data_IF_535022884663
#
_entry.id   IF_535022884663
#
_cell.length_a   1.000
_cell.length_b   1.000
_cell.length_c   1.000
_cell.angle_alpha   90.00
_cell.angle_beta   90.00
_cell.angle_gamma   90.00
#
_symmetry.space_group_name_H-M   'P 1'
#
loop_
_entity.id
_entity.type
_entity.pdbx_description
1 polymer ?
#
# COMPACT_ATOMS: atom_id res chain seq x y z
N UNK A 1 20.50 -19.39 27.09
CA UNK A 1 20.21 -18.02 27.61
C UNK A 1 21.50 -17.25 27.00
N UNK A 2 20.80 -16.15 26.31
CA UNK A 2 21.58 -15.06 25.88
C UNK A 2 22.59 -14.33 26.85
N UNK A 3 22.62 -14.12 28.11
CA UNK A 3 23.51 -13.92 29.09
C UNK A 3 24.55 -14.26 29.09
N UNK A 4 24.95 -16.04 28.78
CA UNK A 4 26.12 -16.37 28.09
C UNK A 4 27.30 -16.24 27.59
N UNK A 5 26.91 -15.21 26.22
CA UNK A 5 27.21 -14.48 25.31
C UNK A 5 28.41 -13.29 25.85
N UNK A 6 28.00 -12.82 26.14
CA UNK A 6 28.85 -11.41 27.05
C UNK A 6 28.53 -10.80 28.16
N UNK A 7 29.37 -10.84 29.15
CA UNK A 7 28.78 -10.15 30.09
C UNK A 7 29.03 -8.67 30.46
N UNK A 8 29.40 -7.99 29.48
CA UNK A 8 29.57 -6.38 29.42
C UNK A 8 27.96 -6.15 28.50
N UNK A 9 27.20 -6.70 27.79
CA UNK A 9 25.97 -6.40 27.11
C UNK A 9 24.90 -6.79 27.84
N UNK A 10 23.89 -5.70 28.52
CA UNK A 10 22.80 -5.42 29.00
C UNK A 10 21.15 -6.01 28.36
N UNK A 11 21.19 -7.87 28.79
CA UNK A 11 20.60 -8.72 27.80
C UNK A 11 19.31 -8.84 28.20
N UNK A 12 18.95 -7.79 29.59
CA UNK A 12 17.43 -7.52 29.86
C UNK A 12 16.40 -7.05 28.59
N UNK A 13 16.61 -6.51 27.58
CA UNK A 13 15.58 -6.21 26.65
C UNK A 13 15.30 -7.29 25.96
N UNK A 14 16.40 -8.67 25.46
CA UNK A 14 15.75 -9.55 25.19
C UNK A 14 15.39 -11.08 25.63
N UNK A 15 15.37 -11.09 27.20
CA UNK A 15 14.90 -11.90 28.01
C UNK A 15 13.43 -12.26 27.80
N UNK A 16 13.38 -13.07 27.58
CA UNK A 16 11.82 -13.95 27.26
C UNK A 16 10.69 -13.39 25.65
N UNK A 17 11.09 -12.57 25.51
CA UNK A 17 10.92 -11.80 24.06
C UNK A 17 10.98 -12.37 22.67
N UNK A 18 9.95 -12.77 21.76
CA UNK A 18 10.28 -13.12 20.51
C UNK A 18 10.59 -12.27 19.68
N UNK A 19 11.86 -12.26 18.80
CA UNK A 19 11.95 -10.96 17.76
C UNK A 19 11.12 -11.41 16.69
N UNK A 20 10.82 -10.47 16.90
CA UNK A 20 9.81 -9.72 15.59
C UNK A 20 10.42 -9.62 14.48
N UNK A 21 11.79 -8.68 14.37
CA UNK A 21 12.03 -8.21 13.42
C UNK A 21 13.70 -7.85 13.83
N UNK A 22 14.71 -8.01 13.40
CA UNK A 22 16.28 -7.63 13.58
C UNK A 22 15.85 -6.17 14.27
N UNK A 23 17.02 -5.77 15.43
CA UNK A 23 17.08 -4.89 16.08
C UNK A 23 17.83 -3.65 15.35
N UNK A 24 17.75 -3.38 14.26
CA UNK A 24 18.64 -2.10 13.70
C UNK A 24 18.80 -0.96 14.34
N UNK A 25 18.42 -0.47 15.13
CA UNK A 25 18.40 1.19 15.89
C UNK A 25 19.15 0.86 17.08
N UNK A 26 19.84 -0.34 17.21
CA UNK A 26 20.97 -0.49 18.23
C UNK A 26 21.89 0.24 17.86
N UNK A 27 22.40 1.36 18.65
CA UNK A 27 24.28 2.28 18.41
C UNK A 27 25.05 1.10 18.33
N UNK A 28 24.79 -0.19 19.24
CA UNK A 28 26.18 -1.20 19.53
C UNK A 28 26.34 -1.93 18.36
N UNK A 29 27.72 -2.26 17.22
CA UNK A 29 27.29 -3.27 16.33
C UNK A 29 27.10 -4.37 16.51
N UNK A 30 27.51 -5.15 17.49
CA UNK A 30 27.19 -6.05 18.09
C UNK A 30 25.70 -6.52 18.15
N UNK A 31 24.82 -5.64 18.72
CA UNK A 31 23.60 -6.52 19.04
C UNK A 31 22.92 -6.55 17.64
N UNK A 32 23.05 -5.53 16.72
CA UNK A 32 22.81 -5.37 15.60
C UNK A 32 22.88 -6.79 14.97
N UNK A 33 24.29 -7.26 14.64
CA UNK A 33 24.98 -8.25 14.50
C UNK A 33 23.91 -9.28 14.62
N UNK A 34 24.02 -9.60 16.12
CA UNK A 34 23.29 -10.76 16.88
C UNK A 34 21.75 -10.89 16.58
N UNK A 35 21.27 -9.49 16.68
CA UNK A 35 19.72 -10.07 16.27
C UNK A 35 19.47 -10.28 14.98
N UNK A 36 20.11 -9.81 14.27
CA UNK A 36 20.05 -10.25 12.65
C UNK A 36 20.46 -11.67 12.29
N UNK A 37 21.61 -11.92 12.98
CA UNK A 37 21.61 -13.49 13.24
C UNK A 37 20.59 -14.20 13.96
N UNK A 38 19.79 -14.06 14.77
CA UNK A 38 19.45 -14.81 15.58
C UNK A 38 17.58 -14.48 15.04
N UNK A 39 17.65 -13.55 14.19
CA UNK A 39 15.74 -13.52 13.58
C UNK A 39 16.35 -14.06 12.46
N UNK A 40 17.70 -14.33 11.15
CA UNK A 40 17.58 -14.75 9.72
C UNK A 40 18.40 -16.34 10.46
N UNK A 41 18.21 -16.84 11.42
CA UNK A 41 18.72 -18.09 11.99
C UNK A 41 18.10 -19.21 11.32
N UNK A 42 18.88 -20.21 10.63
CA UNK A 42 17.89 -21.37 10.27
C UNK A 42 16.62 -22.24 11.41
N UNK A 43 15.78 -22.27 10.55
CA UNK A 43 14.97 -22.99 11.40
C UNK A 43 14.71 -24.38 10.82
N UNK A 44 14.34 -25.16 12.09
CA UNK A 44 14.49 -26.83 11.87
C UNK A 44 13.59 -26.96 10.74
N UNK A 45 13.79 -27.91 9.83
CA UNK A 45 12.66 -28.69 8.99
C UNK A 45 12.50 -27.59 7.78
N UNK A 46 12.66 -26.16 8.16
CA UNK A 46 11.99 -25.22 6.97
C UNK A 46 13.00 -25.06 5.12
N UNK A 47 14.28 -25.64 5.62
CA UNK A 47 14.70 -25.98 4.64
C UNK A 47 14.26 -27.44 3.21
N UNK A 48 14.00 -28.70 4.12
CA UNK A 48 13.43 -29.55 3.69
C UNK A 48 11.92 -29.05 3.13
N UNK A 49 11.38 -28.61 3.98
CA UNK A 49 10.46 -27.90 3.49
C UNK A 49 9.75 -27.03 1.65
N UNK A 50 10.76 -25.99 2.19
CA UNK A 50 11.32 -25.48 1.07
C UNK A 50 11.40 -26.47 -0.44
N UNK A 51 12.64 -27.38 0.29
CA UNK A 51 12.92 -28.61 -0.78
C UNK A 51 11.57 -29.23 -1.67
N UNK A 52 10.66 -29.59 -0.90
CA UNK A 52 9.57 -30.28 -0.97
C UNK A 52 8.46 -29.34 -1.69
N UNK A 53 8.48 -28.43 -1.38
CA UNK A 53 7.66 -27.14 -2.36
C UNK A 53 8.12 -27.03 -3.26
N UNK A 54 9.62 -26.96 -3.69
CA UNK A 54 10.10 -26.91 -5.04
C UNK A 54 9.47 -27.93 -6.15
N UNK A 55 9.85 -29.02 -5.54
CA UNK A 55 9.72 -30.27 -6.37
C UNK A 55 8.59 -30.43 -6.46
N UNK A 56 7.44 -30.05 -5.42
CA UNK A 56 6.05 -30.39 -6.13
C UNK A 56 5.30 -29.18 -7.31
N UNK A 57 6.29 -27.63 -6.99
CA UNK A 57 6.26 -26.89 -8.15
C UNK A 57 6.48 -27.39 -9.76
N UNK A 58 7.87 -28.04 -9.36
CA UNK A 58 8.16 -28.39 -10.67
C UNK A 58 6.99 -29.68 -11.23
N UNK A 59 7.25 -30.83 -10.49
CA UNK A 59 6.21 -31.72 -10.75
C UNK A 59 4.29 -30.95 -11.12
N UNK A 60 3.85 -30.09 -10.37
CA UNK A 60 2.98 -29.15 -11.04
C UNK A 60 3.08 -28.41 -12.77
N UNK A 61 4.24 -27.95 -12.77
CA UNK A 61 4.44 -27.26 -14.12
C UNK A 61 4.52 -27.73 -15.23
N UNK A 62 5.37 -29.44 -14.93
CA UNK A 62 5.30 -30.72 -16.01
C UNK A 62 4.22 -31.06 -16.14
N UNK A 63 3.43 -31.24 -15.30
CA UNK A 63 1.91 -32.24 -15.88
C UNK A 63 1.22 -30.86 -16.48
N UNK A 64 1.34 -29.33 -16.25
CA UNK A 64 1.30 -28.63 -17.08
C UNK A 64 1.47 -28.25 -18.25
N UNK A 65 2.43 -29.07 -18.85
CA UNK A 65 3.13 -28.91 -20.09
C UNK A 65 3.78 -27.57 -20.06
N UNK A 66 4.74 -27.26 -19.11
CA UNK A 66 5.54 -26.16 -18.67
C UNK A 66 6.47 -26.90 -18.63
N UNK A 67 7.46 -25.96 -19.30
CA UNK A 67 9.09 -26.48 -18.70
C UNK A 67 9.58 -26.46 -17.12
N UNK A 68 8.60 -25.52 -16.45
CA UNK A 68 9.43 -24.93 -15.25
C UNK A 68 8.32 -24.35 -14.53
N UNK A 69 8.39 -23.85 -13.30
CA UNK A 69 7.22 -23.44 -12.71
C UNK A 69 7.24 -22.18 -12.99
N UNK A 70 8.13 -21.43 -12.84
CA UNK A 70 8.51 -20.04 -13.98
C UNK A 70 7.28 -19.70 -15.44
N UNK A 71 7.71 -20.79 -15.86
CA UNK A 71 6.99 -20.58 -17.26
C UNK A 71 5.69 -20.67 -17.09
N UNK A 72 4.87 -20.92 -15.67
CA UNK A 72 3.62 -21.31 -15.61
C UNK A 72 3.21 -20.17 -14.77
N UNK A 73 4.14 -19.48 -14.03
CA UNK A 73 3.33 -18.28 -13.22
C UNK A 73 3.18 -16.78 -13.51
N UNK A 74 4.59 -17.05 -14.98
CA UNK A 74 4.82 -15.57 -15.79
C UNK A 74 4.01 -16.26 -17.26
N UNK A 75 2.73 -16.01 -17.90
CA UNK A 75 1.89 -15.93 -18.62
C UNK A 75 2.50 -14.98 -19.69
N UNK A 76 2.13 -15.61 -21.39
CA UNK A 76 2.09 -14.32 -21.97
C UNK A 76 1.31 -12.91 -21.66
N UNK A 77 0.48 -13.50 -21.22
CA UNK A 77 -1.54 -12.21 -20.93
C UNK A 77 -0.40 -11.52 -19.52
N UNK A 78 0.23 -11.61 -18.82
CA UNK A 78 1.47 -10.75 -18.03
C UNK A 78 1.72 -9.85 -18.73
N UNK A 79 2.08 -8.80 -17.65
CA UNK A 79 3.30 -7.21 -18.23
C UNK A 79 4.64 -7.75 -18.39
N UNK A 80 5.11 -9.02 -17.63
CA UNK A 80 6.16 -9.43 -18.07
C UNK A 80 6.75 -10.73 -18.87
N UNK A 81 5.28 -10.89 -19.80
CA UNK A 81 5.46 -11.94 -20.76
C UNK A 81 6.07 -13.33 -20.75
N UNK A 82 7.05 -13.06 -20.09
CA UNK A 82 8.19 -14.36 -20.62
C UNK A 82 9.14 -13.93 -19.41
N UNK A 83 9.43 -15.81 -18.57
CA UNK A 83 10.52 -15.14 -17.94
C UNK A 83 11.84 -14.44 -18.12
N UNK A 84 12.41 -14.57 -19.38
CA UNK A 84 13.75 -14.10 -20.07
C UNK A 84 13.51 -12.97 -19.45
N UNK A 85 12.03 -12.18 -20.25
CA UNK A 85 12.02 -10.49 -20.26
C UNK A 85 12.10 -10.05 -17.99
N UNK A 86 11.26 -10.99 -17.45
CA UNK A 86 11.92 -10.89 -15.87
C UNK A 86 13.54 -10.70 -15.68
N UNK A 87 14.39 -11.75 -15.99
CA UNK A 87 15.54 -11.68 -15.90
C UNK A 87 16.38 -10.62 -16.68
N UNK A 88 16.00 -10.57 -17.64
CA UNK A 88 16.67 -9.50 -18.46
C UNK A 88 16.42 -7.75 -17.76
N UNK A 89 15.33 -7.62 -17.13
CA UNK A 89 14.90 -6.31 -15.78
C UNK A 89 15.38 -6.17 -15.55
N UNK A 90 15.31 -7.61 -14.45
CA UNK A 90 16.36 -7.23 -13.01
C UNK A 90 17.98 -7.08 -12.87
N UNK A 91 18.19 -8.00 -14.54
CA UNK A 91 19.65 -7.73 -14.56
C UNK A 91 20.28 -6.09 -15.09
N UNK A 92 19.13 -5.70 -15.79
CA UNK A 92 19.39 -4.59 -16.02
C UNK A 92 19.23 -3.33 -15.13
N UNK A 93 18.42 -3.24 -13.95
CA UNK A 93 17.76 -2.29 -13.02
C UNK A 93 19.29 -2.74 -12.44
N UNK A 94 19.74 -4.18 -11.86
CA UNK A 94 20.77 -4.14 -11.08
C UNK A 94 22.09 -3.27 -11.95
N UNK A 95 22.24 -3.87 -12.81
CA UNK A 95 23.49 -2.82 -13.62
C UNK A 95 23.57 -1.34 -13.55
N UNK A 96 22.24 -0.96 -13.25
CA UNK A 96 22.62 0.94 -13.51
C UNK A 96 22.15 1.04 -12.59
N UNK A 97 21.67 0.39 -11.24
CA UNK A 97 21.91 0.84 -9.64
C UNK A 97 22.79 0.51 -9.16
N UNK A 98 23.38 -0.66 -9.35
CA UNK A 98 24.82 -1.23 -9.00
C UNK A 98 26.05 0.23 -8.22
N UNK A 99 26.32 0.99 -9.54
CA UNK A 99 27.01 1.96 -9.05
C UNK A 99 26.10 2.93 -7.91
N UNK A 100 25.45 3.47 -8.82
CA UNK A 100 24.53 4.51 -7.58
C UNK A 100 24.49 3.92 -6.11
N UNK A 101 24.11 3.11 -5.92
CA UNK A 101 24.38 2.30 -4.64
C UNK A 101 25.74 1.55 -4.05
N UNK A 102 26.53 1.72 -4.66
CA UNK A 102 27.62 1.77 -4.14
C UNK A 102 28.34 2.95 -3.78
N UNK A 103 28.44 3.99 -4.59
CA UNK A 103 28.34 5.15 -4.31
C UNK A 103 27.81 6.19 -2.99
N UNK A 104 26.48 5.91 -3.19
CA UNK A 104 25.59 6.47 -1.75
C UNK A 104 26.26 5.56 -0.63
N UNK A 105 26.62 3.66 -0.43
CA UNK A 105 27.10 3.67 0.67
C UNK A 105 28.65 4.08 0.83
N UNK A 106 29.37 4.38 0.03
CA UNK A 106 31.05 5.00 0.34
C UNK A 106 30.76 6.53 0.47
N UNK A 107 30.27 6.96 0.00
CA UNK A 107 30.05 8.66 0.28
C UNK A 107 29.48 8.86 1.24
N UNK A 108 27.75 8.50 1.96
CA UNK A 108 27.12 8.59 2.89
C UNK A 108 27.45 7.51 4.28
N UNK A 109 27.20 6.33 4.15
CA UNK A 109 27.40 5.21 4.95
C UNK A 109 28.17 5.17 5.22
N UNK A 110 29.46 4.62 5.00
CA UNK A 110 30.87 4.53 5.54
C UNK A 110 30.91 5.52 6.09
N UNK A 111 31.12 6.65 6.08
CA UNK A 111 31.65 8.00 6.65
C UNK A 111 31.34 8.15 8.28
N UNK A 112 30.17 7.44 8.19
CA UNK A 112 29.60 8.23 10.01
C UNK A 112 29.18 6.86 10.76
N UNK A 113 30.57 5.78 10.00
CA UNK A 113 30.81 4.75 10.92
C UNK A 113 32.45 4.95 11.44
N UNK A 114 33.12 5.25 12.37
CA UNK A 114 34.26 5.13 12.68
C UNK A 114 34.69 3.73 12.72
N UNK A 115 36.14 3.37 12.32
CA UNK A 115 36.88 2.26 11.95
C UNK A 115 36.15 0.85 11.22
N UNK A 116 35.58 1.04 10.77
CA UNK A 116 34.67 -0.01 9.73
C UNK A 116 35.20 -0.12 8.07
N UNK A 117 36.05 -0.89 7.73
CA UNK A 117 36.66 -1.35 6.68
C UNK A 117 36.10 -1.77 5.84
N UNK A 118 34.88 -2.65 6.01
CA UNK A 118 33.80 -3.31 5.37
C UNK A 118 31.98 -2.85 5.94
N UNK A 119 31.11 -2.34 5.23
CA UNK A 119 30.02 -2.59 6.08
C UNK A 119 28.77 -3.76 5.65
N UNK A 120 28.14 -3.98 6.45
CA UNK A 120 27.83 -4.95 6.88
C UNK A 120 26.16 -5.45 6.71
N UNK A 121 25.03 -6.69 6.58
CA UNK A 121 24.08 -6.07 5.87
C UNK A 121 22.77 -5.73 6.88
N UNK A 122 23.53 -6.08 8.36
CA UNK A 122 22.75 -5.36 9.72
C UNK A 122 23.46 -3.81 9.62
N UNK A 123 24.45 -3.27 9.15
CA UNK A 123 24.88 -2.12 9.12
C UNK A 123 23.88 -0.82 8.35
N UNK A 124 23.86 -1.90 7.57
CA UNK A 124 23.06 -0.77 6.23
C UNK A 124 21.75 -0.01 6.91
N UNK A 125 20.34 -0.61 7.57
CA UNK A 125 19.35 -0.20 7.77
C UNK A 125 19.64 1.21 9.24
N UNK A 126 20.51 0.56 9.93
CA UNK A 126 20.87 1.53 10.78
C UNK A 126 21.43 3.00 10.31
N UNK A 127 22.25 2.88 9.36
CA UNK A 127 22.86 3.63 8.70
C UNK A 127 22.06 4.87 7.74
N UNK A 128 21.06 4.16 7.39
CA UNK A 128 19.56 4.55 6.40
C UNK A 128 19.18 5.66 7.60
N UNK A 129 18.78 5.05 8.75
CA UNK A 129 18.09 5.49 9.57
C UNK A 129 18.75 6.60 10.49
N UNK A 130 19.79 6.39 10.90
CA UNK A 130 20.78 7.34 10.99
C UNK A 130 20.72 9.38 10.07
N UNK A 131 20.73 8.67 9.05
CA UNK A 131 20.78 9.46 7.77
C UNK A 131 19.16 10.12 8.05
N UNK A 132 18.18 9.90 8.06
CA UNK A 132 16.81 9.89 8.20
C UNK A 132 16.70 11.05 9.53
N UNK A 133 16.92 10.78 10.46
CA UNK A 133 17.35 11.81 11.77
C UNK A 133 17.74 13.50 10.89
N UNK A 134 18.24 13.66 10.12
CA UNK A 134 18.91 14.88 9.88
C UNK A 134 17.38 15.47 9.11
N UNK A 135 16.32 14.64 8.43
CA UNK A 135 15.02 15.76 8.24
C UNK A 135 14.24 15.72 9.79
N UNK A 136 14.13 16.97 10.46
CA UNK A 136 12.60 16.94 11.37
C UNK A 136 11.60 16.71 10.49
N UNK A 137 10.73 15.64 10.93
CA UNK A 137 9.26 15.22 10.62
C UNK A 137 8.58 15.32 11.60
N UNK A 138 9.13 15.39 12.79
CA UNK A 138 8.07 15.91 14.18
C UNK A 138 7.73 17.29 13.72
N UNK A 139 8.54 18.74 13.04
CA UNK A 139 7.99 19.69 12.53
C UNK A 139 6.99 19.35 11.52
N UNK A 140 7.05 18.85 10.56
CA UNK A 140 5.93 18.54 9.87
C UNK A 140 4.50 17.95 10.09
N UNK A 141 4.47 16.98 11.39
CA UNK A 141 3.39 16.18 11.94
C UNK A 141 2.24 17.12 11.77
N UNK A 142 2.37 18.29 12.29
CA UNK A 142 1.18 19.15 12.77
C UNK A 142 0.48 19.83 11.48
N UNK A 143 0.96 19.37 10.48
CA UNK A 143 0.58 20.22 8.64
C UNK A 143 -0.30 18.67 8.49
N UNK A 144 -0.11 17.36 8.89
CA UNK A 144 -0.71 15.97 8.45
C UNK A 144 -2.03 15.14 9.68
N UNK A 145 -2.97 16.31 9.52
CA UNK A 145 -4.13 15.65 10.13
C UNK A 145 -5.09 15.05 9.14
N UNK A 146 -5.48 13.91 9.88
CA UNK A 146 -6.25 12.74 9.28
C UNK A 146 -7.33 13.60 7.77
N UNK A 147 -8.25 14.61 9.03
CA UNK A 147 -8.94 15.51 8.37
C UNK A 147 -8.34 16.63 6.69
N UNK A 148 -7.08 16.91 7.51
CA UNK A 148 -6.62 17.59 5.94
C UNK A 148 -5.79 16.80 4.87
N UNK A 149 -5.84 15.23 5.75
CA UNK A 149 -5.00 14.91 4.29
C UNK A 149 -6.19 14.21 3.78
N UNK A 150 -7.38 13.41 4.04
CA UNK A 150 -8.55 13.32 3.27
C UNK A 150 -9.25 14.09 2.40
N UNK A 151 -9.14 15.57 3.14
CA UNK A 151 -9.40 16.83 2.25
C UNK A 151 -8.53 16.79 1.14
N UNK A 152 -7.62 16.42 1.00
CA UNK A 152 -6.40 16.50 -0.06
C UNK A 152 -6.69 15.50 -0.50
N UNK A 153 -6.77 14.06 -0.44
CA UNK A 153 -7.52 12.97 -0.83
C UNK A 153 -8.85 13.50 -1.96
N UNK A 154 -9.61 14.33 -0.97
CA UNK A 154 -11.37 14.16 -1.90
C UNK A 154 -10.89 15.66 -3.26
N UNK A 155 -9.74 16.60 -3.18
CA UNK A 155 -9.07 17.71 -4.01
C UNK A 155 -8.80 16.79 -5.18
N UNK A 156 -7.82 16.11 -5.03
CA UNK A 156 -7.05 15.31 -5.73
C UNK A 156 -7.90 14.06 -6.62
N UNK A 157 -9.39 14.40 -6.18
CA UNK A 157 -10.20 12.98 -6.40
C UNK A 157 -11.30 13.81 -7.62
N UNK A 158 -11.46 14.96 -7.31
CA UNK A 158 -12.00 15.81 -7.79
C UNK A 158 -11.36 16.35 -9.41
N UNK A 159 -9.76 17.07 -9.16
CA UNK A 159 -9.21 17.68 -10.21
C UNK A 159 -8.64 16.53 -11.12
N UNK A 160 -8.46 15.24 -10.67
CA UNK A 160 -7.57 14.38 -11.59
C UNK A 160 -9.07 13.42 -12.41
N UNK A 161 -10.04 13.32 -11.29
CA UNK A 161 -11.23 12.21 -11.94
C UNK A 161 -12.35 12.80 -11.99
N UNK A 162 -12.92 13.92 -12.05
CA UNK A 162 -14.51 14.88 -11.58
C UNK A 162 -15.04 13.65 -10.54
N UNK A 163 -14.91 13.40 -9.12
CA UNK A 163 -14.85 12.33 -7.94
C UNK A 163 -14.81 13.97 -6.79
N UNK A 164 -16.75 14.08 -6.45
CA UNK A 164 -16.01 14.45 -4.77
C UNK A 164 -16.48 13.17 -3.77
N UNK A 165 -15.78 13.45 -3.46
CA UNK A 165 -15.88 12.42 -1.49
C UNK A 165 -16.99 12.91 -0.76
N UNK A 166 -17.83 12.09 -0.58
CA UNK A 166 -18.38 12.72 0.80
C UNK A 166 -18.94 11.73 2.14
N UNK A 167 -18.72 12.33 3.09
CA UNK A 167 -19.03 11.62 4.11
C UNK A 167 -20.19 11.10 4.13
N UNK A 168 -20.80 10.13 4.72
CA UNK A 168 -22.08 9.48 4.88
C UNK A 168 -22.33 8.72 6.03
N UNK A 169 -23.70 8.67 6.79
CA UNK A 169 -24.19 7.94 8.13
C UNK A 169 -24.20 6.49 7.46
N UNK A 170 -23.48 5.64 8.46
CA UNK A 170 -23.84 4.64 7.77
C UNK A 170 -25.36 4.25 8.37
N UNK A 171 -25.69 3.40 8.11
CA UNK A 171 -26.77 2.77 8.51
C UNK A 171 -27.09 1.85 10.25
N UNK A 172 -28.08 2.04 10.64
CA UNK A 172 -27.92 0.53 11.69
C UNK A 172 -27.36 -0.83 11.15
N UNK A 173 -26.36 -1.42 11.78
CA UNK A 173 -25.53 -2.51 11.28
C UNK A 173 -24.83 -2.34 10.03
N UNK A 174 -24.78 -1.11 9.10
CA UNK A 174 -24.02 -1.85 7.78
C UNK A 174 -22.81 -1.56 8.12
N UNK A 175 -21.53 -1.10 9.84
CA UNK A 175 -20.60 -1.30 9.50
C UNK A 175 -20.55 -1.97 10.59
N UNK A 176 -19.23 -2.86 10.38
CA UNK A 176 -18.91 -3.78 11.68
C UNK A 176 -17.74 -3.52 13.04
N UNK A 177 -17.78 -2.12 12.56
CA UNK A 177 -17.19 -1.22 14.07
C UNK A 177 -17.36 0.35 14.12
N UNK A 178 -18.03 0.92 15.09
CA UNK A 178 -18.41 2.30 15.45
C UNK A 178 -17.44 3.38 14.48
N UNK A 179 -15.88 3.09 14.58
CA UNK A 179 -14.94 3.84 13.87
C UNK A 179 -14.86 4.05 12.48
N UNK A 180 -15.59 3.25 11.82
CA UNK A 180 -15.90 3.02 10.41
C UNK A 180 -16.41 4.08 9.83
N UNK A 181 -15.71 5.03 9.03
CA UNK A 181 -16.48 5.75 8.29
C UNK A 181 -16.63 5.30 6.22
N UNK A 182 -18.03 5.87 6.58
CA UNK A 182 -18.31 5.55 4.91
C UNK A 182 -18.37 6.52 4.04
N UNK A 183 -17.73 6.91 3.00
CA UNK A 183 -17.54 7.89 1.71
C UNK A 183 -18.36 7.12 0.97
N UNK A 184 -19.15 8.09 0.17
CA UNK A 184 -19.88 7.52 -0.95
C UNK A 184 -18.90 8.85 -2.05
N UNK A 185 -18.33 8.24 -3.38
CA UNK A 185 -18.06 8.81 -4.40
C UNK A 185 -19.05 8.99 -5.47
N UNK A 186 -19.15 10.10 -6.22
CA UNK A 186 -19.92 11.42 -6.31
C UNK A 186 -19.40 11.61 -7.73
N UNK A 187 -20.40 11.57 -9.05
CA UNK A 187 -19.43 12.43 -10.11
C UNK A 187 -19.84 14.41 -10.07
N UNK A 188 -19.11 14.43 -9.96
CA UNK A 188 -19.32 16.34 -10.20
C UNK A 188 -18.97 16.67 -11.30
N UNK A 189 -18.43 16.23 -12.71
CA UNK A 189 -18.75 16.91 -13.98
C UNK A 189 -19.46 15.66 -14.71
N UNK A 190 -20.41 15.40 -16.05
CA UNK A 190 -20.46 15.03 -16.92
C UNK A 190 -19.29 14.42 -17.44
N UNK A 191 -19.26 12.77 -17.12
CA UNK A 191 -18.09 11.93 -18.08
C UNK A 191 -18.23 12.24 -19.96
N UNK A 192 -16.92 12.85 -19.80
CA UNK A 192 -17.33 13.49 -21.47
C UNK A 192 -17.98 12.99 -22.62
N UNK A 193 -18.99 13.33 -23.52
CA UNK A 193 -19.24 13.10 -24.71
C UNK A 193 -18.87 11.77 -25.09
N UNK A 194 -19.94 10.38 -25.31
CA UNK A 194 -19.83 9.32 -26.00
C UNK A 194 -19.58 9.15 -27.32
N UNK A 195 -20.04 10.35 -27.56
CA UNK A 195 -19.48 10.58 -29.27
C UNK A 195 -18.33 10.61 -30.19
N UNK A 196 -17.43 11.49 -28.93
CA UNK A 196 -16.24 11.83 -29.45
C UNK A 196 -15.03 10.47 -28.87
N UNK A 197 -15.22 9.61 -28.25
CA UNK A 197 -14.37 8.57 -28.26
C UNK A 197 -14.54 7.26 -28.91
N UNK A 198 -14.15 6.84 -29.80
CA UNK A 198 -14.13 5.99 -30.04
C UNK A 198 -14.05 4.26 -29.49
N UNK A 199 -13.72 4.48 -28.07
CA UNK A 199 -13.32 3.26 -27.49
C UNK A 199 -14.78 3.50 -25.81
N UNK A 200 -15.64 3.89 -26.34
CA UNK A 200 -16.79 4.00 -25.59
C UNK A 200 -17.13 2.78 -25.53
N UNK A 201 -17.51 2.04 -24.88
CA UNK A 201 -18.31 0.40 -24.81
C UNK A 201 -19.65 0.84 -24.72
N UNK A 202 -20.92 -0.10 -25.55
CA UNK A 202 -21.59 0.33 -26.24
C UNK A 202 -22.57 0.92 -25.24
N UNK A 203 -22.53 -0.11 -24.02
CA UNK A 203 -23.09 -0.01 -22.78
C UNK A 203 -23.09 0.94 -22.04
N UNK A 204 -21.93 1.53 -21.81
CA UNK A 204 -21.79 2.93 -21.23
C UNK A 204 -22.19 4.49 -22.15
N UNK A 205 -22.00 3.91 -23.57
CA UNK A 205 -23.00 5.40 -24.23
C UNK A 205 -24.58 5.24 -23.68
N UNK A 206 -25.08 3.51 -23.68
CA UNK A 206 -26.53 3.33 -23.79
C UNK A 206 -26.93 4.15 -22.10
N UNK A 207 -26.03 4.25 -21.28
CA UNK A 207 -26.32 4.47 -20.09
C UNK A 207 -25.14 5.74 -19.37
N UNK A 208 -25.23 6.84 -20.08
CA UNK A 208 -23.98 7.76 -19.18
C UNK A 208 -24.44 8.59 -17.98
N UNK A 209 -23.35 8.29 -17.29
CA UNK A 209 -23.25 8.81 -16.13
C UNK A 209 -22.82 10.20 -15.77
N UNK A 210 -24.79 10.89 -15.36
CA UNK A 210 -24.02 12.46 -15.40
C UNK A 210 -23.42 12.93 -14.08
N UNK A 211 -23.46 14.05 -14.05
CA UNK A 211 -22.70 14.90 -12.50
C UNK A 211 -23.99 14.39 -11.74
N UNK A 212 -23.15 14.17 -10.34
CA UNK A 212 -24.04 13.84 -8.85
C UNK A 212 -24.24 12.48 -8.92
N UNK A 213 -24.30 11.67 -9.30
CA UNK A 213 -24.58 10.12 -9.33
C UNK A 213 -23.37 9.57 -8.95
N UNK A 214 -24.02 8.49 -8.09
CA UNK A 214 -23.15 7.80 -6.89
C UNK A 214 -22.52 6.64 -7.74
N UNK A 215 -20.84 6.68 -7.40
CA UNK A 215 -20.13 5.73 -8.70
C UNK A 215 -19.29 5.01 -7.59
N UNK A 216 -19.65 4.60 -6.31
CA UNK A 216 -18.90 3.82 -5.35
C UNK A 216 -19.17 4.05 -3.94
N UNK A 217 -18.91 3.06 -3.25
CA UNK A 217 -19.14 3.39 -1.56
C UNK A 217 -17.76 2.82 -0.95
N UNK A 218 -17.01 3.48 0.01
CA UNK A 218 -15.91 3.30 0.19
C UNK A 218 -15.91 3.25 1.89
N UNK A 219 -15.56 2.21 2.73
CA UNK A 219 -15.77 2.26 3.85
C UNK A 219 -13.76 2.56 4.48
N UNK A 220 -13.81 3.65 5.38
CA UNK A 220 -12.46 3.36 5.72
C UNK A 220 -12.02 3.24 7.18
N UNK A 221 -11.53 2.39 7.42
CA UNK A 221 -11.33 1.48 8.97
C UNK A 221 -10.03 1.58 9.18
N UNK A 222 -9.61 3.04 10.17
CA UNK A 222 -8.35 3.64 9.67
C UNK A 222 -7.60 3.26 11.41
N UNK A 223 -8.27 2.85 12.19
CA UNK A 223 -7.65 3.06 13.74
C UNK A 223 -7.81 1.76 14.37
N UNK A 224 -6.56 1.57 15.00
CA UNK A 224 -6.13 0.30 15.75
C UNK A 224 -6.81 0.05 16.55
N UNK A 225 -7.12 -1.51 16.98
CA UNK A 225 -8.09 -1.90 18.01
C UNK A 225 -7.61 -3.70 17.85
N UNK A 226 -8.10 -4.02 19.53
CA UNK A 226 -7.74 -5.48 19.17
C UNK A 226 -8.52 -5.78 18.76
N UNK A 227 -8.22 -7.51 17.97
CA UNK A 227 -8.48 -8.35 17.23
C UNK A 227 -8.47 -7.69 15.63
N UNK A 228 -8.43 -6.73 15.63
CA UNK A 228 -7.97 -5.99 13.86
C UNK A 228 -6.55 -6.37 13.65
N UNK A 229 -6.88 -6.92 12.07
CA UNK A 229 -5.23 -7.15 11.58
C UNK A 229 -4.47 -5.75 10.91
N UNK A 230 -2.91 -5.75 12.09
CA UNK A 230 -1.88 -4.71 11.84
C UNK A 230 -1.55 -4.88 10.23
N UNK A 231 -2.07 -4.71 9.03
CA UNK A 231 -2.00 -4.31 8.18
C UNK A 231 -2.73 -3.32 6.86
N UNK A 232 -2.06 -2.39 6.82
CA UNK A 232 -2.38 -1.22 5.85
C UNK A 232 -3.00 -1.73 4.48
N UNK A 233 -4.16 -1.94 4.10
CA UNK A 233 -4.73 -2.48 2.98
C UNK A 233 -5.79 -2.25 2.13
N UNK A 234 -6.43 -2.44 0.95
CA UNK A 234 -7.36 -2.27 0.37
C UNK A 234 -8.16 -3.09 0.40
N UNK A 235 -9.63 -3.61 0.18
CA UNK A 235 -10.31 -4.97 -0.03
C UNK A 235 -11.86 -4.41 -0.59
N UNK A 236 -12.14 -5.22 -1.69
CA UNK A 236 -13.15 -5.28 -2.32
C UNK A 236 -14.41 -5.98 -1.98
N UNK A 237 -15.37 -5.60 -1.37
CA UNK A 237 -16.43 -6.33 -0.97
C UNK A 237 -17.52 -6.58 -1.83
N UNK A 238 -17.92 -5.43 -2.80
CA UNK A 238 -18.42 -5.64 -3.66
C UNK A 238 -17.48 -4.82 -5.39
N UNK A 239 -17.55 -6.43 -6.42
CA UNK A 239 -16.71 -5.89 -7.62
C UNK A 239 -17.73 -4.78 -8.34
N UNK A 240 -17.46 -3.94 -9.27
CA UNK A 240 -18.44 -3.12 -10.39
C UNK A 240 -19.04 -3.95 -11.40
N UNK A 241 -19.61 -4.34 -11.83
CA UNK A 241 -20.20 -4.94 -12.92
C UNK A 241 -21.88 -4.81 -13.73
N UNK A 242 -22.00 -5.03 -15.39
CA UNK A 242 -22.98 -4.48 -15.92
C UNK A 242 -23.78 -5.95 -15.09
N UNK A 243 -25.20 -5.86 -15.21
CA UNK A 243 -26.19 -6.14 -14.51
C UNK A 243 -27.89 -6.31 -15.35
N UNK A 244 -27.76 -5.61 -17.04
CA UNK A 244 -28.59 -5.92 -17.27
C UNK A 244 -29.19 -7.07 -18.38
N UNK A 245 -28.37 -8.06 -18.19
CA UNK A 245 -28.52 -9.28 -18.23
C UNK A 245 -28.23 -10.56 -16.96
N UNK A 246 -28.85 -10.22 -15.91
CA UNK A 246 -28.27 -10.98 -14.45
C UNK A 246 -30.08 -11.30 -14.40
N UNK A 247 -29.67 -13.02 -13.52
CA UNK A 247 -31.08 -13.75 -13.32
C UNK A 247 -31.81 -12.45 -12.04
N UNK A 248 -31.47 -11.26 -11.66
CA UNK A 248 -31.54 -10.79 -10.59
C UNK A 248 -32.32 -9.85 -11.52
N UNK A 249 -33.13 -9.21 -11.18
CA UNK A 249 -33.76 -7.60 -12.04
C UNK A 249 -33.26 -6.79 -10.96
N UNK A 250 -32.09 -6.30 -11.48
CA UNK A 250 -31.57 -4.98 -11.10
C UNK A 250 -32.27 -3.83 -11.19
N UNK A 251 -32.57 -2.85 -10.29
CA UNK A 251 -33.25 -1.57 -10.45
C UNK A 251 -32.22 -0.71 -11.59
N UNK A 252 -30.67 -1.07 -11.86
CA UNK A 252 -29.49 -0.40 -12.18
C UNK A 252 -28.91 -1.10 -13.15
N UNK A 253 -28.63 -0.47 -14.63
CA UNK A 253 -28.01 -1.60 -15.25
C UNK A 253 -26.85 -1.57 -14.86
N UNK A 254 -25.78 -0.90 -13.67
CA UNK A 254 -24.69 -1.30 -13.37
C UNK A 254 -24.61 -1.17 -12.05
N UNK A 255 -23.62 -2.15 -11.18
CA UNK A 255 -23.82 -2.54 -9.81
C UNK A 255 -22.22 -1.74 -9.71
N UNK A 256 -22.25 -1.03 -8.69
CA UNK A 256 -21.62 -0.18 -8.09
C UNK A 256 -20.36 -1.09 -7.46
N UNK A 257 -18.87 -0.61 -6.98
CA UNK A 257 -18.17 -1.18 -6.60
C UNK A 257 -18.34 -1.24 -4.94
N UNK A 258 -18.14 -1.62 -4.19
CA UNK A 258 -18.42 -1.22 -2.68
C UNK A 258 -16.64 -1.47 -2.23
N UNK A 259 -15.76 -1.00 -1.65
CA UNK A 259 -14.30 -0.84 -1.54
C UNK A 259 -14.21 -0.85 0.13
N UNK A 260 -13.10 -1.19 0.97
CA UNK A 260 -12.67 -1.34 2.68
C UNK A 260 -11.41 -0.27 2.16
N UNK A 261 -10.95 0.53 2.67
CA UNK A 261 -9.07 0.82 3.03
C UNK A 261 -9.26 0.72 4.25
N UNK A 262 -8.42 -0.17 4.39
CA UNK A 262 -7.80 -0.29 6.12
C UNK A 262 -6.38 0.26 6.37
N UNK A 263 -6.61 0.99 7.50
CA UNK A 263 -5.14 1.22 8.12
C UNK A 263 -4.80 0.85 9.40
N UNK A 264 -4.21 1.26 9.83
CA UNK A 264 -3.40 0.70 11.68
C UNK A 264 -3.05 2.29 11.76
N UNK A 265 -4.04 3.63 11.77
CA UNK A 265 -3.03 4.19 12.42
C UNK A 265 -3.84 3.93 13.98
N UNK A 266 -3.59 5.14 14.69
CA UNK A 266 -2.79 4.62 16.62
C UNK A 266 -4.40 4.78 16.86
N UNK A 267 -4.68 4.79 18.61
CA UNK A 267 -5.95 4.45 19.16
C UNK A 267 -6.64 5.65 18.39
N UNK A 268 -8.54 5.49 18.61
CA UNK A 268 -9.10 6.22 17.86
C UNK A 268 -9.13 7.39 18.81
N UNK A 269 -9.80 8.57 17.60
CA UNK A 269 -9.64 9.45 19.05
C UNK A 269 -11.20 9.45 19.85
N UNK A 270 -12.18 8.71 19.89
CA UNK A 270 -13.31 8.18 21.08
C UNK A 270 -12.23 7.81 22.31
N UNK A 271 -11.03 6.84 21.77
CA UNK A 271 -10.38 6.59 23.03
C UNK A 271 -9.43 7.47 23.68
N UNK A 272 -9.40 8.91 22.95
CA UNK A 272 -7.90 9.56 23.44
C UNK A 272 -8.66 10.12 24.49
N UNK A 273 -7.99 11.04 25.55
CA UNK A 273 -8.28 12.38 26.61
C UNK A 273 -7.80 13.69 26.26
N UNK A 274 -9.93 14.45 25.11
CA UNK A 274 -8.95 15.16 24.30
C UNK A 274 -9.08 15.40 23.41
N UNK A 275 -9.54 17.02 22.60
CA UNK A 275 -9.98 17.12 21.15
C UNK A 275 -8.59 17.24 20.21
N UNK A 276 -7.29 16.40 20.27
CA UNK A 276 -6.34 16.43 19.65
C UNK A 276 -6.44 15.99 17.96
N UNK A 277 -6.65 16.03 17.24
CA UNK A 277 -6.75 15.13 15.87
C UNK A 277 -5.64 14.62 15.79
N UNK A 278 -6.24 13.23 14.40
CA UNK A 278 -5.12 12.57 14.42
C UNK A 278 -4.15 12.91 13.72
N UNK A 279 -2.75 13.18 14.45
CA UNK A 279 -1.53 13.14 13.22
C UNK A 279 -0.96 12.01 12.51
N UNK A 280 -0.69 12.49 11.35
CA UNK A 280 -0.05 11.29 10.13
C UNK A 280 1.92 11.06 10.55
N UNK A 281 2.46 10.21 10.32
CA UNK A 281 3.49 10.56 9.61
C UNK A 281 3.64 10.41 8.08
N UNK A 282 4.90 11.41 7.84
CA UNK A 282 4.90 11.39 6.20
C UNK A 282 4.84 9.61 5.67
N UNK A 283 5.30 8.70 6.87
CA UNK A 283 4.96 7.50 5.82
C UNK A 283 3.69 7.12 5.88
N UNK A 284 2.82 7.65 6.76
CA UNK A 284 1.43 7.00 6.80
C UNK A 284 0.18 7.73 6.40
N UNK A 285 1.02 9.08 5.95
CA UNK A 285 0.29 10.19 4.47
C UNK A 285 0.63 9.19 2.86
N UNK A 286 1.78 8.73 2.73
CA UNK A 286 1.93 8.08 1.23
C UNK A 286 1.22 6.59 1.96
N UNK A 287 1.40 5.96 3.03
CA UNK A 287 -0.09 4.92 2.54
C UNK A 287 -1.18 5.04 2.46
N UNK A 288 -2.17 6.44 3.19
CA UNK A 288 -3.62 6.56 2.69
C UNK A 288 -3.25 6.94 1.46
N UNK A 289 -2.68 7.46 0.72
CA UNK A 289 -3.11 8.00 -0.66
C UNK A 289 -2.81 7.01 -2.05
N UNK A 290 -1.68 5.55 -1.30
CA UNK A 290 -1.49 4.54 -1.65
C UNK A 290 -2.80 3.59 -1.88
N UNK A 291 -3.50 3.60 -0.84
CA UNK A 291 -4.50 2.41 -0.44
C UNK A 291 -5.77 3.53 -1.24
N UNK A 292 -6.31 4.42 -1.01
CA UNK A 292 -7.08 5.54 -1.95
C UNK A 292 -6.59 5.33 -3.48
N UNK A 293 -5.42 5.25 -3.70
CA UNK A 293 -5.35 5.01 -4.60
C UNK A 293 -6.06 3.64 -5.63
N UNK A 294 -5.93 2.42 -4.52
CA UNK A 294 -6.37 1.21 -5.07
C UNK A 294 -8.53 1.53 -4.82
N UNK A 295 -8.63 2.09 -3.85
CA UNK A 295 -10.15 2.37 -3.68
C UNK A 295 -10.37 3.31 -5.40
N UNK A 296 -9.83 4.37 -5.76
CA UNK A 296 -10.22 4.96 -6.94
C UNK A 296 -9.90 4.12 -8.58
N UNK A 297 -9.27 3.22 -8.00
CA UNK A 297 -9.02 2.15 -8.96
C UNK A 297 -9.87 1.18 -9.08
N UNK A 298 -10.63 1.35 -8.15
CA UNK A 298 -11.96 -0.09 -7.82
C UNK A 298 -13.22 0.76 -8.21
N UNK A 299 -13.40 2.25 -8.08
CA UNK A 299 -14.38 2.39 -7.98
C UNK A 299 -14.29 3.33 -9.81
N UNK A 300 -13.62 3.40 -10.25
CA UNK A 300 -13.25 3.77 -11.44
C UNK A 300 -13.38 2.86 -12.42
N UNK A 301 -13.05 1.66 -11.98
CA UNK A 301 -13.00 0.31 -12.96
C UNK A 301 -14.22 -0.02 -13.93
N UNK A 302 -14.51 0.60 -14.65
CA UNK A 302 -16.05 -0.29 -15.12
C UNK A 302 -15.47 -1.82 -15.77
N UNK A 303 -16.42 -2.28 -15.78
CA UNK A 303 -16.09 -3.43 -16.42
C UNK A 303 -17.48 -4.55 -16.51
N UNK A 304 -17.41 -5.49 -17.83
CA UNK A 304 -18.68 -5.98 -17.76
C UNK A 304 -19.25 -7.26 -16.63
N UNK A 305 -18.00 -7.83 -16.59
CA UNK A 305 -17.78 -9.27 -15.76
C UNK A 305 -16.71 -8.59 -14.33
N UNK A 306 -17.76 -9.50 -13.60
CA UNK A 306 -16.98 -9.23 -12.04
C UNK A 306 -15.77 -9.77 -11.88
N UNK A 307 -15.08 -10.95 -12.61
CA UNK A 307 -14.04 -11.28 -12.23
C UNK A 307 -13.07 -10.40 -12.96
N UNK A 308 -13.30 -9.40 -13.14
CA UNK A 308 -12.06 -8.75 -13.99
C UNK A 308 -12.08 -6.81 -13.38
N UNK A 309 -12.60 -6.91 -12.73
CA UNK A 309 -12.80 -5.93 -12.03
C UNK A 309 -11.95 -5.41 -10.96
N UNK A 310 -12.09 -3.75 -10.74
CA UNK A 310 -10.73 -3.66 -9.80
C UNK A 310 -9.15 -3.97 -9.62
N UNK A 311 -9.03 -4.57 -9.21
CA UNK A 311 -7.50 -4.43 -8.60
C UNK A 311 -7.46 -6.09 -8.86
N UNK A 312 -8.21 -6.79 -9.90
CA UNK A 312 -7.82 -7.69 -10.22
C UNK A 312 -7.22 -8.35 -11.54
N UNK A 313 -6.80 -7.63 -12.26
CA UNK A 313 -5.66 -7.37 -13.29
C UNK A 313 -5.04 -8.45 -12.89
N UNK A 314 -3.97 -9.25 -13.87
CA UNK A 314 -2.36 -9.31 -13.25
C UNK A 314 -1.41 -8.98 -12.28
N UNK A 315 -1.07 -9.63 -11.36
CA UNK A 315 -0.52 -9.38 -10.32
C UNK A 315 0.74 -8.22 -9.73
N UNK A 316 1.59 -7.91 -11.35
CA UNK A 316 2.34 -7.18 -11.80
C UNK A 316 2.24 -5.96 -12.39
N UNK A 317 0.93 -5.85 -12.88
CA UNK A 317 0.14 -4.42 -12.92
C UNK A 317 -0.92 -4.74 -12.04
N UNK A 318 -0.83 -4.29 -10.69
CA UNK A 318 -1.44 -3.70 -9.43
C UNK A 318 -0.82 -2.97 -8.84
N UNK A 319 0.74 -2.89 -8.85
CA UNK A 319 1.68 -2.62 -8.81
C UNK A 319 2.13 -1.29 -8.86
N UNK A 320 2.35 -0.91 -10.44
CA UNK A 320 2.86 0.22 -11.54
C UNK A 320 1.64 1.03 -11.09
N UNK A 321 0.32 0.92 -11.12
CA UNK A 321 -0.67 1.80 -10.97
C UNK A 321 -0.78 2.90 -9.74
N UNK A 322 -0.06 2.23 -8.63
CA UNK A 322 0.00 2.50 -7.52
C UNK A 322 1.57 3.80 -7.39
N UNK A 323 2.70 3.18 -8.40
CA UNK A 323 3.76 3.71 -7.92
C UNK A 323 3.55 5.00 -9.36
N UNK A 324 2.79 5.09 -10.48
CA UNK A 324 2.69 6.03 -11.20
C UNK A 324 2.14 7.25 -10.63
N UNK A 325 1.57 7.57 -9.24
CA UNK A 325 1.49 8.83 -8.70
C UNK A 325 2.59 9.63 -8.03
N UNK A 326 3.54 8.83 -8.01
CA UNK A 326 4.79 8.95 -7.18
C UNK A 326 5.69 10.48 -8.11
N UNK A 327 5.29 10.13 -8.92
CA UNK A 327 6.43 11.48 -9.85
C UNK A 327 5.61 12.81 -10.17
N UNK A 328 4.32 13.25 -9.97
CA UNK A 328 3.59 14.31 -10.40
C UNK A 328 4.81 15.59 -9.06
N UNK A 329 5.42 16.25 -10.13
CA UNK A 329 6.36 17.17 -9.55
C UNK A 329 5.33 18.49 -8.80
N UNK A 330 4.28 18.68 -8.79
CA UNK A 330 3.17 20.03 -8.18
C UNK A 330 2.63 19.39 -6.69
N UNK A 331 2.80 18.12 -6.23
CA UNK A 331 2.40 18.03 -4.87
C UNK A 331 2.80 19.22 -3.84
N UNK A 332 4.18 19.64 -3.86
CA UNK A 332 4.95 20.57 -3.19
C UNK A 332 4.20 21.87 -3.14
N UNK A 333 3.72 22.59 -4.44
CA UNK A 333 2.54 23.59 -4.53
C UNK A 333 1.36 23.87 -3.67
N UNK A 334 0.58 22.75 -3.99
CA UNK A 334 -0.80 22.69 -3.74
C UNK A 334 -0.74 22.63 -1.77
N UNK A 335 0.44 21.72 -1.67
CA UNK A 335 0.48 21.62 0.53
C UNK A 335 1.07 23.28 0.94
N UNK A 336 1.52 24.00 0.24
CA UNK A 336 2.02 25.07 0.71
C UNK A 336 1.17 26.61 0.66
N UNK A 337 0.35 26.53 -0.27
CA UNK A 337 -0.69 27.67 -0.52
C UNK A 337 -1.82 27.70 0.68
N UNK A 338 -1.90 27.03 1.47
CA UNK A 338 -3.35 26.34 2.35
C UNK A 338 -3.42 25.84 4.01
N UNK A 339 -2.04 26.10 4.22
CA UNK A 339 -1.86 26.05 5.27
C UNK A 339 -2.38 27.05 6.31
N UNK A 340 -3.80 27.16 6.23
CA UNK A 340 -4.89 28.32 7.08
C UNK A 340 -5.66 27.46 8.21
N UNK A 341 -6.44 28.02 9.28
CA UNK A 341 -6.98 27.57 10.29
C UNK A 341 -8.13 27.12 9.85
N UNK A 342 -9.24 26.66 9.41
CA UNK A 342 -10.38 26.25 9.35
C UNK A 342 -10.32 24.70 8.64
N UNK A 343 -10.14 24.22 9.71
CA UNK A 343 -10.73 22.19 10.20
C UNK A 343 -11.94 21.83 11.11
N UNK A 344 -12.54 22.36 11.26
CA UNK A 344 -13.56 21.96 12.41
C UNK A 344 -14.18 20.84 12.10
N UNK A 345 -14.31 19.98 12.22
CA UNK A 345 -15.47 18.38 11.97
C UNK A 345 -14.32 17.83 10.99
N UNK A 346 -13.48 17.08 11.60
CA UNK A 346 -13.47 15.62 10.86
C UNK A 346 -12.59 14.74 12.08
#
# INVERSE_FOLDING_TARGET
MLSGISKDIDWTPFNGRRLFSPYYDASQPFLRALSYALFFGPIEGQEERLISLLEARDKLARAAGKASFLYRAVQPSSLAESPERVERFLKKVSYLLSPIATGTARSQLIKDLPNMDRLRPWDIPFLIHSGQQWIDTESLLPFFSLGACMEGVNQLSDCLFGLRLQVEPALPGEVWHPDVVKVSAYTTEAQSDPLNDNEVDPWEAKYPIGPGVQVGTIYCDFFQRPGKMSQDCHYTIRGGRHTENTMFESHSPYQFPIVVIQLNLGPSPAQKKGDTPTLLSPAQVENLFHEWGHALHSVLGRTRYQHVTGTRPHSDSRHPRSLIRRQHPQLPTLMQDKAGPRAKNF
#
